data_IF_227263181008
#
_entry.id   IF_227263181008
#
_cell.length_a   1.000
_cell.length_b   1.000
_cell.length_c   1.000
_cell.angle_alpha   90.00
_cell.angle_beta   90.00
_cell.angle_gamma   90.00
#
_symmetry.space_group_name_H-M   'P 1'
#
loop_
_entity.id
_entity.type
_entity.pdbx_description
1 polymer ?
#
# COMPACT_ATOMS: atom_id res chain seq x y z
N UNK A 1 17.37 -30.63 25.36
CA UNK A 1 17.22 -28.91 26.07
C UNK A 1 16.90 -28.20 25.19
N UNK A 2 15.94 -27.11 25.27
CA UNK A 2 15.74 -25.99 24.37
C UNK A 2 16.41 -24.64 25.61
N UNK A 3 17.11 -24.33 25.42
CA UNK A 3 17.83 -22.52 25.96
C UNK A 3 17.10 -21.98 25.20
N UNK A 4 16.49 -21.34 26.14
CA UNK A 4 15.66 -19.69 25.18
C UNK A 4 16.79 -18.60 25.09
N UNK A 5 17.04 -18.53 23.63
CA UNK A 5 17.50 -17.32 23.27
C UNK A 5 16.96 -15.84 23.36
N UNK A 6 17.76 -15.00 24.11
CA UNK A 6 17.08 -14.03 24.13
C UNK A 6 17.91 -12.95 22.94
N UNK A 7 17.37 -11.78 22.44
CA UNK A 7 17.69 -10.82 21.68
C UNK A 7 18.30 -9.48 22.54
N UNK A 8 18.75 -8.78 22.35
CA UNK A 8 19.32 -7.43 22.96
C UNK A 8 17.98 -6.68 23.22
N UNK A 9 17.15 -6.17 22.16
CA UNK A 9 15.82 -5.63 22.81
C UNK A 9 14.72 -6.10 23.56
N UNK A 10 14.93 -8.03 23.79
CA UNK A 10 14.00 -8.01 24.97
C UNK A 10 14.43 -7.67 26.17
N UNK A 11 16.15 -7.88 26.21
CA UNK A 11 16.63 -7.71 27.96
C UNK A 11 16.46 -6.07 28.28
N UNK A 12 16.32 -5.81 29.49
CA UNK A 12 16.83 -4.35 30.21
C UNK A 12 17.58 -3.59 29.71
N UNK A 13 17.74 -2.36 29.75
CA UNK A 13 19.39 -1.59 29.84
C UNK A 13 20.78 -1.90 30.48
N UNK A 14 19.74 -2.31 31.95
CA UNK A 14 20.85 -2.46 32.76
C UNK A 14 21.39 -3.93 32.32
N UNK A 15 20.86 -4.78 32.33
CA UNK A 15 21.29 -6.24 31.75
C UNK A 15 22.26 -6.63 29.95
N UNK A 16 21.41 -5.55 29.23
CA UNK A 16 21.91 -4.76 27.90
C UNK A 16 23.57 -4.92 27.99
N UNK A 17 24.01 -4.15 29.14
CA UNK A 17 25.17 -3.41 29.53
C UNK A 17 26.23 -4.54 29.78
N UNK A 18 25.76 -5.42 30.36
CA UNK A 18 26.26 -6.56 31.23
C UNK A 18 26.36 -7.63 30.38
N UNK A 19 25.45 -8.26 29.21
CA UNK A 19 25.30 -9.23 29.32
C UNK A 19 25.86 -9.39 27.51
N UNK A 20 25.29 -8.00 26.77
CA UNK A 20 25.82 -8.01 25.33
C UNK A 20 27.22 -7.75 24.68
N UNK A 21 27.96 -8.10 23.49
CA UNK A 21 28.91 -7.82 23.37
C UNK A 21 28.83 -6.08 22.97
N UNK A 22 29.81 -5.37 23.09
CA UNK A 22 29.81 -4.11 22.65
C UNK A 22 30.10 -3.71 21.02
N UNK A 23 28.58 -2.86 20.48
CA UNK A 23 28.09 -2.67 18.93
C UNK A 23 27.04 -3.81 19.06
N UNK A 24 26.71 -5.07 19.42
CA UNK A 24 25.47 -5.83 19.21
C UNK A 24 24.28 -5.18 19.21
N UNK A 25 24.53 -4.06 20.02
CA UNK A 25 23.38 -3.11 19.83
C UNK A 25 22.88 -2.70 18.82
N UNK A 26 23.77 -1.62 18.54
CA UNK A 26 23.70 -0.76 17.09
C UNK A 26 23.72 -1.97 15.76
N UNK A 27 24.15 -2.78 16.04
CA UNK A 27 23.71 -4.38 14.42
C UNK A 27 22.33 -4.61 14.77
N UNK A 28 21.97 -4.48 16.00
CA UNK A 28 20.02 -5.13 16.02
C UNK A 28 19.44 -3.53 15.52
N UNK A 29 19.68 -2.63 15.87
CA UNK A 29 19.18 -1.01 15.52
C UNK A 29 19.34 -1.08 13.85
N UNK A 30 20.27 -1.40 13.12
CA UNK A 30 19.93 -0.81 11.86
C UNK A 30 19.50 -2.39 11.23
N UNK A 31 19.53 -3.38 12.19
CA UNK A 31 18.82 -4.69 10.95
C UNK A 31 17.11 -4.47 11.94
N UNK A 32 16.66 -4.07 13.05
CA UNK A 32 15.27 -3.70 13.57
C UNK A 32 15.08 -2.26 11.80
N UNK A 33 15.97 -1.54 11.43
CA UNK A 33 15.19 -0.38 10.89
C UNK A 33 15.07 -0.90 9.55
N UNK A 34 15.65 -2.03 8.88
CA UNK A 34 15.66 -2.64 7.50
C UNK A 34 14.33 -3.51 7.84
N UNK A 35 14.32 -4.34 8.79
CA UNK A 35 13.01 -4.90 9.11
C UNK A 35 11.50 -4.09 8.81
N UNK A 36 11.85 -2.63 9.42
CA UNK A 36 10.52 -2.32 9.80
C UNK A 36 10.59 -1.79 8.24
N UNK A 37 11.40 -1.42 7.06
CA UNK A 37 11.40 -1.06 5.68
C UNK A 37 10.74 -2.23 5.29
N UNK A 38 11.42 -3.32 5.22
CA UNK A 38 10.40 -4.41 4.53
C UNK A 38 9.37 -4.67 5.05
N UNK A 39 8.68 -5.02 6.19
CA UNK A 39 7.86 -5.13 6.04
C UNK A 39 6.57 -3.93 6.25
N UNK A 40 7.03 -3.02 5.90
CA UNK A 40 6.12 -2.13 5.77
C UNK A 40 5.63 -2.01 4.28
N UNK A 41 6.83 -2.19 3.11
CA UNK A 41 6.48 -2.19 1.51
C UNK A 41 5.58 -3.94 1.60
N UNK A 42 6.03 -4.85 2.60
CA UNK A 42 5.63 -6.25 2.38
C UNK A 42 3.91 -5.73 3.17
N UNK A 43 3.60 -5.07 3.74
CA UNK A 43 2.00 -4.75 3.81
C UNK A 43 1.75 -3.67 2.54
N UNK A 44 2.07 -3.08 2.20
CA UNK A 44 1.49 -2.18 1.11
C UNK A 44 1.66 -2.91 0.06
N UNK A 45 2.35 -3.95 -0.68
CA UNK A 45 2.35 -4.74 -1.47
C UNK A 45 1.12 -5.86 -1.48
N UNK A 46 0.83 -6.62 -0.22
CA UNK A 46 -0.18 -7.10 0.09
C UNK A 46 -1.57 -6.76 0.33
N UNK A 47 -1.85 -4.91 0.38
CA UNK A 47 -2.77 -4.13 0.41
C UNK A 47 -3.44 -4.14 -1.27
N UNK A 48 -2.11 -3.86 -1.80
CA UNK A 48 -2.28 -3.55 -2.88
C UNK A 48 -2.67 -4.65 -4.11
N UNK A 49 -2.42 -6.16 -3.35
CA UNK A 49 -2.85 -7.02 -4.12
C UNK A 49 -4.33 -7.34 -3.28
N UNK A 50 -4.77 -7.33 -2.68
CA UNK A 50 -5.84 -7.21 -2.03
C UNK A 50 -6.46 -6.60 -3.26
N UNK A 51 -6.58 -5.41 -2.95
CA UNK A 51 -7.25 -3.96 -3.93
C UNK A 51 -7.69 -5.23 -5.41
N UNK A 52 -6.25 -5.44 -5.94
CA UNK A 52 -6.47 -5.95 -7.27
C UNK A 52 -7.17 -7.51 -7.61
N UNK A 53 -7.32 -8.12 -6.68
CA UNK A 53 -7.70 -9.56 -6.08
C UNK A 53 -9.21 -8.89 -5.86
N UNK A 54 -9.39 -8.32 -5.44
CA UNK A 54 -11.22 -8.08 -5.20
C UNK A 54 -11.51 -7.50 -6.54
N UNK A 55 -10.95 -6.71 -7.19
CA UNK A 55 -11.24 -6.14 -9.04
C UNK A 55 -11.57 -7.03 -9.85
N UNK A 56 -10.44 -7.77 -9.94
CA UNK A 56 -10.46 -8.82 -10.73
C UNK A 56 -11.48 -10.00 -10.42
N UNK A 57 -11.73 -10.60 -9.31
CA UNK A 57 -12.96 -11.35 -8.29
C UNK A 57 -14.11 -10.23 -8.74
N UNK A 58 -14.83 -9.33 -8.44
CA UNK A 58 -15.95 -8.80 -8.94
C UNK A 58 -16.42 -8.91 -11.01
N UNK A 59 -15.20 -8.59 -11.42
CA UNK A 59 -15.64 -8.38 -12.83
C UNK A 59 -15.67 -9.78 -13.77
N UNK A 60 -15.04 -10.69 -12.85
CA UNK A 60 -14.78 -12.03 -13.67
C UNK A 60 -15.44 -12.99 -12.91
N UNK A 61 -16.68 -12.84 -11.56
CA UNK A 61 -17.20 -13.99 -11.40
C UNK A 61 -18.72 -14.62 -11.85
N UNK A 62 -18.40 -15.35 -12.91
CA UNK A 62 -19.76 -15.83 -13.75
C UNK A 62 -20.66 -17.57 -12.58
N UNK A 63 -19.48 -18.02 -11.93
CA UNK A 63 -19.01 -19.86 -11.80
C UNK A 63 -18.75 -19.74 -10.30
N UNK A 64 -19.91 -20.16 -9.81
CA UNK A 64 -20.16 -21.31 -7.93
C UNK A 64 -18.35 -21.27 -7.71
N UNK A 65 -17.63 -22.08 -8.88
CA UNK A 65 -16.51 -22.96 -8.55
C UNK A 65 -15.00 -21.58 -8.68
N UNK A 66 -15.67 -20.42 -9.53
CA UNK A 66 -14.51 -19.20 -9.48
C UNK A 66 -14.56 -18.76 -7.99
N UNK A 67 -16.01 -18.64 -7.26
CA UNK A 67 -16.12 -17.83 -6.26
C UNK A 67 -15.25 -18.83 -5.04
N UNK A 68 -15.40 -20.19 -4.90
CA UNK A 68 -14.51 -20.23 -3.78
C UNK A 68 -13.25 -20.78 -3.88
N UNK A 69 -12.66 -20.18 -5.12
CA UNK A 69 -11.10 -20.46 -5.08
C UNK A 69 -10.84 -18.76 -4.95
N UNK A 70 -11.51 -17.72 -5.36
CA UNK A 70 -11.26 -16.24 -5.36
C UNK A 70 -11.07 -16.47 -3.64
N UNK A 71 -12.14 -17.09 -2.97
CA UNK A 71 -11.95 -16.74 -1.70
C UNK A 71 -10.57 -17.02 -0.97
N UNK A 72 -10.27 -18.12 -1.03
CA UNK A 72 -8.70 -18.93 -0.82
C UNK A 72 -7.73 -17.86 -1.39
N UNK A 73 -7.45 -17.46 -2.22
CA UNK A 73 -6.99 -16.21 -2.68
C UNK A 73 -6.75 -15.03 -1.90
N UNK A 74 -7.83 -14.74 -1.62
CA UNK A 74 -8.16 -13.45 -0.54
C UNK A 74 -7.62 -14.05 0.89
N UNK A 75 -8.43 -15.14 1.46
CA UNK A 75 -7.81 -15.50 2.73
C UNK A 75 -6.50 -15.48 3.24
N UNK A 76 -5.73 -16.30 2.18
CA UNK A 76 -4.23 -15.76 1.87
C UNK A 76 -3.32 -14.61 2.33
N UNK A 77 -4.25 -13.93 0.97
CA UNK A 77 -3.64 -12.28 1.07
C UNK A 77 -4.03 -11.53 2.74
N UNK A 78 -4.82 -12.00 3.63
CA UNK A 78 -5.38 -11.41 4.85
C UNK A 78 -4.51 -11.73 5.50
N UNK A 79 -4.44 -12.99 5.19
CA UNK A 79 -2.94 -13.70 5.91
C UNK A 79 -1.65 -13.23 6.62
N UNK A 80 -1.37 -12.64 5.15
CA UNK A 80 -0.12 -11.92 4.23
C UNK A 80 -0.16 -10.70 5.01
N UNK A 81 -1.30 -9.65 5.17
CA UNK A 81 -1.48 -8.49 5.72
C UNK A 81 -1.65 -8.68 6.90
N UNK A 82 -1.81 -9.89 7.76
CA UNK A 82 -1.72 -9.62 8.96
C UNK A 82 -0.25 -10.25 9.57
N UNK A 83 0.35 -10.99 9.26
CA UNK A 83 1.58 -11.43 9.22
C UNK A 83 2.38 -10.34 9.39
N UNK A 84 2.39 -9.10 8.24
CA UNK A 84 2.89 -8.02 7.92
C UNK A 84 2.97 -7.25 8.82
N UNK A 85 1.62 -6.95 9.40
CA UNK A 85 1.20 -5.80 10.64
C UNK A 85 1.95 -6.24 11.79
N UNK A 86 2.29 -7.73 12.31
CA UNK A 86 2.72 -7.89 13.26
C UNK A 86 3.90 -8.34 13.10
N UNK A 87 5.15 -8.33 12.19
CA UNK A 87 6.10 -8.21 11.96
C UNK A 87 6.45 -6.85 12.22
N UNK A 88 6.19 -5.38 11.44
CA UNK A 88 6.15 -3.82 11.69
C UNK A 88 5.85 -3.80 13.26
N UNK A 89 4.82 -4.09 13.84
CA UNK A 89 4.73 -3.66 15.47
C UNK A 89 5.91 -4.44 16.41
N UNK A 90 6.58 -5.20 16.07
CA UNK A 90 7.37 -6.25 16.66
C UNK A 90 8.69 -5.48 16.94
N UNK A 91 8.87 -5.32 15.06
CA UNK A 91 9.86 -4.49 14.86
C UNK A 91 10.12 -3.09 15.12
N UNK A 92 9.21 -2.43 16.20
CA UNK A 92 8.77 -1.30 15.85
C UNK A 92 9.51 -1.19 17.25
N UNK A 93 8.41 -2.09 18.24
CA UNK A 93 8.39 -1.88 19.59
C UNK A 93 10.01 -2.77 20.41
N UNK A 94 10.73 -3.57 19.09
CA UNK A 94 12.13 -3.62 19.36
C UNK A 94 13.09 -2.50 19.55
N UNK A 95 12.85 -1.48 18.25
CA UNK A 95 13.58 -0.50 18.09
C UNK A 95 13.23 0.61 19.05
N UNK A 96 12.21 0.65 19.40
CA UNK A 96 11.48 1.53 20.60
C UNK A 96 12.47 1.47 21.84
N UNK A 97 12.87 -0.06 22.37
CA UNK A 97 13.54 -0.66 23.22
C UNK A 97 14.93 -0.04 23.11
N UNK A 98 15.64 -0.42 22.02
CA UNK A 98 17.19 0.12 21.68
C UNK A 98 17.24 1.18 21.87
N UNK A 99 16.55 2.07 21.13
CA UNK A 99 16.45 3.74 20.32
C UNK A 99 16.24 4.47 21.37
N UNK A 100 15.35 4.05 21.72
CA UNK A 100 14.12 5.02 22.99
C UNK A 100 13.41 6.30 21.47
N UNK A 101 12.97 6.79 22.25
CA UNK A 101 11.87 7.68 21.02
C UNK A 101 12.58 8.91 20.87
N UNK A 102 12.86 8.97 19.00
CA UNK A 102 13.63 9.74 18.37
C UNK A 102 13.14 10.34 17.12
N UNK A 103 13.73 10.62 16.15
CA UNK A 103 13.13 11.32 14.55
C UNK A 103 12.51 10.04 14.07
N UNK A 104 13.14 9.08 14.09
CA UNK A 104 13.12 7.77 13.57
C UNK A 104 11.36 7.55 13.56
N UNK A 105 10.21 7.85 15.01
CA UNK A 105 9.17 7.79 14.89
C UNK A 105 7.99 8.52 14.19
N UNK A 106 8.92 9.55 13.56
CA UNK A 106 8.19 10.55 12.34
C UNK A 106 7.72 9.86 10.96
N UNK A 107 8.50 8.76 10.66
CA UNK A 107 9.53 8.41 9.66
C UNK A 107 8.19 6.98 10.01
N UNK A 108 8.88 6.23 10.72
CA UNK A 108 7.95 4.97 11.49
C UNK A 108 7.20 5.16 12.46
N UNK A 109 5.97 5.68 11.94
CA UNK A 109 4.77 5.95 12.74
C UNK A 109 3.78 4.32 13.27
N UNK A 110 3.00 4.46 14.76
CA UNK A 110 2.54 3.74 14.71
C UNK A 110 1.38 3.28 13.80
N UNK A 111 1.39 1.99 13.71
CA UNK A 111 0.08 1.10 13.20
C UNK A 111 -1.06 0.88 13.52
N UNK A 112 -2.34 1.60 13.21
CA UNK A 112 -3.11 1.58 14.00
C UNK A 112 -3.82 0.52 13.42
N UNK A 113 -4.92 0.12 13.59
CA UNK A 113 -5.97 -0.68 12.60
C UNK A 113 -6.59 0.18 11.30
N UNK A 114 -6.88 1.13 11.53
CA UNK A 114 -7.16 2.01 10.47
C UNK A 114 -6.02 2.28 9.31
N UNK A 115 -5.20 2.21 9.61
CA UNK A 115 -3.93 2.37 8.87
C UNK A 115 -3.66 1.63 7.41
N UNK A 116 -3.77 0.53 8.26
CA UNK A 116 -4.20 -1.05 7.17
C UNK A 116 -5.38 -1.33 5.96
N UNK A 117 -5.22 -0.40 5.15
CA UNK A 117 -6.04 -0.09 4.53
C UNK A 117 -5.59 0.36 2.92
N UNK A 118 -5.92 -0.32 1.84
CA UNK A 118 -5.69 0.08 0.29
C UNK A 118 -6.27 1.30 -0.05
N UNK A 119 -5.19 1.74 -0.66
CA UNK A 119 -5.47 3.07 -1.39
C UNK A 119 -6.97 3.13 -1.74
N UNK A 120 -7.78 2.93 -2.28
CA UNK A 120 -9.80 3.00 -2.95
C UNK A 120 -10.03 2.03 -2.30
N UNK A 121 -9.75 1.16 -0.92
CA UNK A 121 -10.41 0.04 -0.62
C UNK A 121 -11.94 0.63 0.04
N UNK A 122 -12.16 1.39 0.47
CA UNK A 122 -13.43 1.90 1.04
C UNK A 122 -14.62 1.94 -0.20
N UNK A 123 -13.78 3.18 -0.81
CA UNK A 123 -14.72 3.35 -2.50
C UNK A 123 -15.49 1.88 -3.12
N UNK A 124 -14.02 1.02 -3.46
CA UNK A 124 -14.55 -0.45 -3.99
C UNK A 124 -15.53 -1.00 -2.53
N UNK A 125 -15.69 -0.96 -1.49
CA UNK A 125 -16.77 -1.56 -0.23
C UNK A 125 -17.45 -0.94 -0.04
N UNK A 126 -18.20 0.44 -0.71
CA UNK A 126 -19.08 1.20 -0.78
C UNK A 126 -19.56 0.83 -2.33
N UNK A 127 -19.41 0.70 -3.04
CA UNK A 127 -19.14 0.31 -4.70
C UNK A 127 -19.97 -1.32 -4.28
N UNK A 128 -18.88 -1.79 -3.62
CA UNK A 128 -19.52 -3.58 -3.90
C UNK A 128 -20.92 -3.38 -2.86
N UNK A 129 -21.18 -2.85 -2.08
CA UNK A 129 -22.52 -2.88 -1.29
C UNK A 129 -23.82 -2.59 -1.86
N UNK A 130 -23.94 -1.04 -2.84
CA UNK A 130 -24.37 -0.39 -3.79
C UNK A 130 -24.58 -1.25 -4.80
N UNK A 131 -23.98 -2.32 -5.39
CA UNK A 131 -24.12 -3.31 -6.71
C UNK A 131 -24.98 -4.26 -5.61
N UNK A 132 -24.58 -4.36 -4.70
CA UNK A 132 -25.23 -5.52 -4.01
C UNK A 132 -26.90 -5.45 -3.52
N UNK A 133 -26.98 -4.29 -2.97
CA UNK A 133 -28.25 -3.78 -2.74
C UNK A 133 -28.83 -3.52 -4.10
N UNK A 134 -28.80 -2.95 -4.99
CA UNK A 134 -29.16 -2.35 -6.51
C UNK A 134 -29.53 -3.74 -6.97
N UNK A 135 -29.01 -5.16 -7.09
CA UNK A 135 -29.13 -6.12 -7.27
C UNK A 135 -30.05 -7.38 -6.75
N UNK A 136 -30.18 -6.91 -4.91
CA UNK A 136 -31.74 -7.00 -4.47
C UNK A 136 -32.81 -6.72 -4.93
N UNK A 137 -32.79 -5.43 -5.07
CA UNK A 137 -33.81 -4.58 -5.25
C UNK A 137 -34.13 -5.02 -6.64
N UNK A 138 -33.26 -5.32 -7.94
CA UNK A 138 -33.32 -5.64 -9.18
C UNK A 138 -34.30 -7.11 -9.24
N UNK A 139 -33.82 -7.88 -8.07
CA UNK A 139 -33.91 -9.27 -7.67
C UNK A 139 -35.39 -9.28 -7.25
N UNK A 140 -36.09 -8.26 -6.62
CA UNK A 140 -37.57 -8.02 -6.35
C UNK A 140 -38.31 -7.71 -6.79
N UNK A 141 -38.08 -6.80 -8.30
CA UNK A 141 -38.57 -6.45 -8.73
C UNK A 141 -38.82 -7.48 -10.19
N UNK A 142 -38.42 -8.90 -10.30
CA UNK A 142 -38.79 -9.70 -11.06
C UNK A 142 -40.14 -10.68 -10.45
N UNK A 143 -40.19 -10.62 -9.39
CA UNK A 143 -41.75 -10.80 -9.10
C UNK A 143 -43.34 -9.94 -9.22
N UNK A 144 -42.74 -8.81 -9.29
CA UNK A 144 -43.36 -7.41 -10.29
C UNK A 144 -43.15 -6.40 -10.81
N UNK A 145 -43.04 -6.66 -12.35
CA UNK A 145 -42.95 -5.23 -13.51
C UNK A 145 -42.57 -3.89 -13.46
N UNK A 146 -40.65 -3.98 -14.23
CA UNK A 146 -40.25 -3.12 -14.22
C UNK A 146 -40.31 -1.67 -13.81
N UNK A 147 -39.21 -0.79 -13.16
CA UNK A 147 -38.57 0.01 -13.65
C UNK A 147 -37.18 0.24 -14.04
N UNK A 148 -36.23 0.85 -14.62
CA UNK A 148 -35.63 0.94 -15.00
C UNK A 148 -34.38 1.64 -13.56
N UNK A 149 -33.19 1.06 -13.06
CA UNK A 149 -32.61 1.88 -12.36
C UNK A 149 -31.63 2.80 -12.69
N UNK A 150 -31.78 4.15 -12.76
CA UNK A 150 -30.75 5.22 -13.57
C UNK A 150 -29.69 4.99 -12.62
N UNK A 151 -28.28 4.70 -13.57
CA UNK A 151 -27.11 4.33 -13.31
C UNK A 151 -26.74 5.72 -12.01
N UNK A 152 -26.79 4.92 -10.26
CA UNK A 152 -25.70 6.13 -9.65
C UNK A 152 -24.51 5.71 -10.04
N UNK A 153 -23.68 7.41 -10.64
CA UNK A 153 -22.82 7.86 -10.32
C UNK A 153 -22.31 8.61 -9.02
N UNK A 154 -21.51 7.43 -8.60
CA UNK A 154 -21.18 7.38 -7.09
C UNK A 154 -20.06 8.72 -7.56
N UNK A 155 -20.41 9.50 -6.84
CA UNK A 155 -19.66 11.06 -6.21
C UNK A 155 -18.07 10.76 -5.79
N UNK A 156 -16.98 11.06 -6.23
CA UNK A 156 -15.93 10.55 -5.83
C UNK A 156 -15.44 11.60 -4.60
N UNK A 157 -16.12 11.05 -3.74
CA UNK A 157 -15.40 11.94 -2.52
C UNK A 157 -13.95 11.80 -2.06
N UNK A 158 -13.09 13.51 -1.64
CA UNK A 158 -12.23 13.12 -0.88
C UNK A 158 -12.36 12.64 -0.11
N UNK A 159 -10.86 10.79 -0.20
CA UNK A 159 -10.99 10.16 0.98
C UNK A 159 -9.22 10.83 1.15
N UNK A 160 -9.00 10.28 2.62
CA UNK A 160 -8.19 10.44 3.45
C UNK A 160 -7.26 8.99 3.05
N UNK A 161 -5.79 9.37 2.59
CA UNK A 161 -5.24 7.95 1.73
C UNK A 161 -4.34 7.92 3.56
N UNK A 162 -4.31 6.38 4.13
CA UNK A 162 -3.89 6.41 5.17
C UNK A 162 -2.11 6.52 4.87
N UNK A 163 -1.08 6.84 6.39
CA UNK A 163 -0.16 7.18 6.18
C UNK A 163 1.15 6.58 5.43
N UNK A 164 0.82 4.98 5.43
CA UNK A 164 1.90 3.94 5.08
C UNK A 164 1.65 4.48 3.76
N UNK A 165 1.28 5.26 2.67
CA UNK A 165 1.11 5.77 1.54
C UNK A 165 2.43 6.71 1.11
N UNK A 166 2.40 7.54 1.88
CA UNK A 166 3.46 8.53 1.93
C UNK A 166 4.92 8.57 2.21
N UNK A 167 5.38 8.14 1.45
CA UNK A 167 6.97 8.52 2.20
C UNK A 167 7.48 9.71 2.38
N UNK A 168 7.86 9.47 3.77
CA UNK A 168 8.54 10.65 4.36
C UNK A 168 9.79 10.78 4.08
N UNK A 169 10.06 12.08 2.68
CA UNK A 169 11.36 12.36 2.16
C UNK A 169 12.00 12.65 3.76
N UNK A 170 12.98 11.96 4.21
CA UNK A 170 14.28 12.38 5.03
C UNK A 170 14.78 13.50 4.52
N UNK A 171 14.46 14.31 5.47
CA UNK A 171 14.95 15.96 4.95
C UNK A 171 16.29 15.91 5.42
N UNK A 172 17.19 15.41 4.66
CA UNK A 172 19.04 14.65 4.88
C UNK A 172 19.97 14.69 3.69
N UNK A 173 19.17 14.55 2.46
CA UNK A 173 19.84 14.75 1.25
C UNK A 173 19.54 15.96 0.36
N UNK A 174 20.78 17.14 0.91
CA UNK A 174 20.92 18.03 -0.08
C UNK A 174 21.15 17.99 -1.64
N UNK A 175 20.02 17.08 -2.12
CA UNK A 175 20.37 17.12 -3.43
C UNK A 175 20.56 18.26 -4.39
N UNK A 176 21.55 19.08 -4.95
CA UNK A 176 22.21 19.72 -5.71
C UNK A 176 21.08 19.81 -6.94
N UNK A 177 20.53 20.65 -7.20
CA UNK A 177 19.66 21.31 -8.36
C UNK A 177 20.53 20.74 -9.28
N UNK A 178 20.42 20.09 -10.33
CA UNK A 178 21.05 20.47 -11.55
C UNK A 178 19.75 21.24 -12.35
N UNK A 179 19.64 22.23 -12.16
CA UNK A 179 18.87 22.75 -13.45
C UNK A 179 18.96 22.14 -15.09
N UNK A 180 18.13 21.68 -15.56
CA UNK A 180 18.46 20.84 -16.22
C UNK A 180 17.00 22.34 -17.63
N UNK A 181 18.15 22.81 -18.62
CA UNK A 181 17.55 23.70 -19.29
C UNK A 181 17.02 23.08 -19.93
N UNK A 182 15.48 23.79 -20.40
CA UNK A 182 14.34 23.26 -21.27
C UNK A 182 14.75 24.54 -22.21
N UNK A 183 15.33 24.28 -23.18
CA UNK A 183 15.52 25.05 -24.43
C UNK A 183 13.88 24.81 -24.99
N UNK A 184 13.48 25.18 -25.10
CA UNK A 184 12.08 25.24 -25.99
C UNK A 184 12.27 26.04 -27.17
N UNK A 185 13.50 25.92 -28.11
CA UNK A 185 13.34 26.67 -29.23
C UNK A 185 12.66 26.69 -30.15
N UNK A 186 11.50 27.63 -29.83
CA UNK A 186 10.24 28.39 -30.89
C UNK A 186 11.53 28.99 -32.15
N UNK A 187 11.20 28.39 -32.99
CA UNK A 187 11.33 29.65 -34.90
C UNK A 187 10.84 28.29 -35.96
N UNK A 188 9.71 28.85 -36.30
CA UNK A 188 9.41 29.66 -37.52
C UNK A 188 9.73 29.20 -38.88
N UNK A 189 8.92 28.44 -39.31
CA UNK A 189 8.30 28.35 -41.02
C UNK A 189 9.48 28.90 -41.91
N UNK A 190 9.76 27.95 -43.04
CA UNK A 190 9.61 28.19 -44.11
C UNK A 190 9.57 27.40 -45.35
N UNK A 191 8.47 27.99 -46.39
CA UNK A 191 7.57 27.60 -47.30
C UNK A 191 8.75 27.21 -48.31
N UNK A 192 9.12 25.89 -49.04
CA UNK A 192 9.56 25.85 -50.41
C UNK A 192 8.56 25.35 -51.15
N UNK A 193 7.93 25.81 -52.05
CA UNK A 193 7.46 25.71 -53.27
C UNK A 193 8.26 24.36 -54.03
N UNK A 194 8.30 23.31 -54.37
CA UNK A 194 8.30 22.69 -55.53
C UNK A 194 6.89 22.23 -56.23
N UNK A 195 6.69 23.37 -57.18
CA UNK A 195 6.15 22.71 -58.14
C UNK A 195 6.59 21.52 -59.55
N UNK A 196 5.55 21.15 -60.28
CA UNK A 196 5.95 20.63 -61.77
C UNK A 196 6.40 19.24 -62.04
N UNK A 197 5.74 18.48 -61.95
CA UNK A 197 5.64 17.76 -63.77
C UNK A 197 6.29 16.36 -63.66
N UNK A 198 5.59 15.62 -64.11
CA UNK A 198 5.90 14.79 -65.05
C UNK A 198 5.48 13.41 -65.73
N UNK A 199 4.69 13.03 -65.88
CA UNK A 199 3.68 12.02 -66.72
C UNK A 199 4.44 10.98 -67.23
N UNK A 200 4.28 9.71 -67.09
CA UNK A 200 4.17 8.35 -68.15
C UNK A 200 3.54 7.65 -67.09
#
# INVERSE_FOLDING_TARGET
>A
EAVKLFMPSELAAAVRAQACEKGLEAIEEEMREGELQETLEELRQALRLRTMTNRFRQRNMTVQRALTRGQGVLRQITIRVHKAKLRYRYARNALARLQGHGPWEKTYKVLEEGDVRGINERAAAEEELAERETMRELGAIVEGGIAAAEGVTAGEGRHKTSWIWWTTKTDGAEEELVEGTSERESRENETHTFDTSVAC
#
